data_IF_105015669215
#
_entry.id   IF_105015669215
#
_cell.length_a   1.000
_cell.length_b   1.000
_cell.length_c   1.000
_cell.angle_alpha   90.00
_cell.angle_beta   90.00
_cell.angle_gamma   90.00
#
_symmetry.space_group_name_H-M   'P 1'
#
loop_
_entity.id
_entity.type
_entity.pdbx_description
1 polymer ?
#
# COMPACT_ATOMS: atom_id res chain seq x y z
N UNK A 1 -22.32 -53.44 -4.94
CA UNK A 1 -21.25 -52.85 -5.16
C UNK A 1 -21.36 -51.25 -5.03
N UNK A 2 -20.97 -50.35 -4.55
CA UNK A 2 -20.27 -49.15 -5.24
C UNK A 2 -20.50 -48.06 -4.26
N UNK A 3 -19.10 -47.63 -3.80
CA UNK A 3 -19.39 -47.06 -2.23
C UNK A 3 -18.64 -45.57 -3.34
N UNK A 4 -19.32 -44.49 -3.83
CA UNK A 4 -19.15 -43.06 -3.71
C UNK A 4 -18.01 -42.53 -2.58
N UNK A 5 -16.67 -42.14 -2.64
CA UNK A 5 -16.21 -41.46 -2.05
C UNK A 5 -16.02 -40.09 -3.00
N UNK A 6 -16.93 -38.86 -1.88
CA UNK A 6 -16.82 -37.51 -2.11
C UNK A 6 -15.30 -37.50 -1.43
N UNK A 7 -14.58 -36.98 -2.59
CA UNK A 7 -12.83 -36.17 -2.03
C UNK A 7 -13.32 -34.61 -1.92
N UNK A 8 -13.71 -34.47 -0.16
CA UNK A 8 -13.78 -33.01 -0.19
C UNK A 8 -12.58 -32.29 -0.31
N UNK A 9 -12.07 -31.97 -1.20
CA UNK A 9 -10.84 -30.42 -1.76
C UNK A 9 -11.15 -29.68 0.00
N UNK A 10 -9.97 -29.95 0.54
CA UNK A 10 -10.04 -29.09 2.02
C UNK A 10 -9.23 -27.53 1.49
N UNK A 11 -10.17 -26.36 1.66
CA UNK A 11 -9.33 -25.27 1.18
C UNK A 11 -8.37 -25.33 2.18
N UNK A 12 -7.47 -24.87 1.36
CA UNK A 12 -5.96 -24.39 2.05
C UNK A 12 -6.86 -22.83 2.41
N UNK A 13 -6.86 -22.53 3.48
CA UNK A 13 -6.88 -21.07 3.82
C UNK A 13 -5.73 -20.80 4.32
N UNK A 14 -4.63 -20.49 3.38
CA UNK A 14 -3.70 -19.69 3.67
C UNK A 14 -4.12 -18.29 4.83
N UNK A 15 -3.23 -18.65 6.00
CA UNK A 15 -3.36 -17.56 6.70
C UNK A 15 -3.42 -16.21 5.83
N UNK A 16 -4.11 -15.19 5.66
CA UNK A 16 -4.02 -14.02 5.34
C UNK A 16 -3.39 -13.39 5.81
N UNK A 17 -2.50 -12.78 4.97
CA UNK A 17 -1.29 -11.23 5.08
C UNK A 17 -2.18 -10.23 5.42
N UNK A 18 -3.21 -10.00 6.53
CA UNK A 18 -3.95 -9.11 6.90
C UNK A 18 -3.11 -8.12 7.08
N UNK A 19 -1.86 -8.23 7.64
CA UNK A 19 -0.62 -7.22 8.34
C UNK A 19 0.04 -6.54 7.02
N UNK A 20 0.19 -7.09 5.83
CA UNK A 20 0.84 -6.70 4.93
C UNK A 20 -0.39 -5.38 4.04
N UNK A 21 -1.27 -5.50 4.25
CA UNK A 21 -2.12 -5.45 2.97
C UNK A 21 -3.53 -4.69 3.71
N UNK A 22 -4.04 -3.34 3.47
CA UNK A 22 -5.05 -2.75 3.30
C UNK A 22 -5.62 -2.79 1.92
N UNK A 23 -5.62 -3.81 1.02
CA UNK A 23 -5.45 -3.92 -0.28
C UNK A 23 -6.59 -5.16 -0.31
N UNK A 24 -5.65 -6.32 -1.63
CA UNK A 24 -6.49 -7.43 -1.47
C UNK A 24 -6.29 -8.76 -1.52
N UNK A 25 -5.60 -8.38 -0.04
CA UNK A 25 -4.56 -9.50 0.95
C UNK A 25 -3.59 -9.92 0.17
N UNK A 26 -3.04 -9.32 -0.37
CA UNK A 26 -1.66 -9.69 -0.93
C UNK A 26 -0.26 -8.78 -1.26
N UNK A 27 0.38 -9.25 -0.88
CA UNK A 27 2.01 -8.80 -1.02
C UNK A 27 2.24 -7.66 -2.64
N UNK A 28 1.58 -8.25 -3.27
CA UNK A 28 1.65 -7.81 -4.50
C UNK A 28 1.00 -6.35 -4.64
N UNK A 29 2.13 -5.12 -5.29
CA UNK A 29 1.14 -4.28 -5.58
C UNK A 29 0.09 -4.41 -7.10
N UNK A 30 -1.45 -4.58 -7.08
CA UNK A 30 -1.93 -5.47 -7.80
C UNK A 30 -3.38 -4.42 -8.01
N UNK A 31 -3.82 -4.53 -9.28
CA UNK A 31 -4.97 -3.54 -9.99
C UNK A 31 -5.77 -2.94 -9.22
N UNK A 32 -6.02 -1.85 -9.07
CA UNK A 32 -7.29 -1.44 -7.82
C UNK A 32 -6.23 -0.86 -6.79
N UNK A 33 -5.36 -0.98 -6.42
CA UNK A 33 -4.39 -0.26 -5.46
C UNK A 33 -3.75 0.67 -6.04
N UNK A 34 -3.24 1.80 -4.54
CA UNK A 34 -2.69 2.62 -4.19
C UNK A 34 -1.19 2.01 -3.52
N UNK A 35 0.06 2.09 -4.05
CA UNK A 35 1.27 1.14 -3.26
C UNK A 35 2.54 1.72 -3.21
N UNK A 36 2.89 2.08 -1.73
CA UNK A 36 3.76 2.74 -1.26
C UNK A 36 5.01 1.45 -1.13
N UNK A 37 6.02 2.30 -1.48
CA UNK A 37 6.92 1.60 -1.17
C UNK A 37 8.79 2.35 -0.40
N UNK A 38 9.26 1.88 0.43
CA UNK A 38 10.40 1.97 0.96
C UNK A 38 11.35 1.05 0.46
N UNK A 39 13.07 1.73 0.88
CA UNK A 39 14.19 0.65 0.69
C UNK A 39 14.41 0.65 2.13
N UNK A 40 15.04 -0.25 2.89
CA UNK A 40 15.75 -0.70 3.84
C UNK A 40 17.03 -1.13 3.84
N UNK A 41 18.51 -0.78 3.45
CA UNK A 41 19.26 -1.49 2.97
C UNK A 41 19.11 -2.28 1.66
N UNK A 42 19.19 -3.43 1.25
CA UNK A 42 18.74 -4.03 -0.07
C UNK A 42 17.22 -4.85 0.04
N UNK A 43 16.24 -4.55 0.97
CA UNK A 43 15.32 -4.97 1.59
C UNK A 43 14.17 -3.98 0.78
N UNK A 44 12.99 -4.30 0.19
CA UNK A 44 12.13 -3.35 -0.69
C UNK A 44 10.69 -3.83 0.38
N UNK A 45 10.58 -3.01 1.09
CA UNK A 45 9.51 -3.02 1.74
C UNK A 45 8.04 -2.64 1.02
N UNK A 46 6.43 -2.99 1.21
CA UNK A 46 5.44 -2.78 0.70
C UNK A 46 4.49 -2.03 1.43
N UNK A 47 3.34 -0.91 0.88
CA UNK A 47 2.18 -1.39 1.45
C UNK A 47 1.34 -0.82 0.58
N UNK A 48 -0.14 -1.69 0.77
CA UNK A 48 -0.83 -0.92 -0.21
C UNK A 48 -2.28 -0.35 0.56
N UNK A 49 -2.66 0.05 -0.70
CA UNK A 49 -4.12 0.80 -0.11
C UNK A 49 -5.41 0.30 -1.51
N UNK A 50 -6.48 0.08 -0.96
CA UNK A 50 -7.82 -0.11 -2.11
C UNK A 50 -7.82 1.79 -2.43
N UNK A 51 -7.74 2.85 -1.27
CA UNK A 51 -8.38 3.77 -1.06
C UNK A 51 -7.76 4.84 -1.02
N UNK A 52 -8.28 6.18 -0.38
CA UNK A 52 -7.83 7.29 0.38
C UNK A 52 -7.54 6.65 1.90
N UNK A 53 -6.09 6.67 2.27
CA UNK A 53 -5.93 6.55 3.59
C UNK A 53 -5.35 7.59 4.18
N UNK A 54 -5.17 7.42 5.22
CA UNK A 54 -4.10 8.49 6.34
C UNK A 54 -2.87 7.73 6.64
N UNK A 55 -1.78 7.29 6.25
CA UNK A 55 -0.90 6.69 6.69
C UNK A 55 -0.18 6.12 8.41
N UNK A 56 -0.95 7.50 9.48
CA UNK A 56 -1.00 6.64 10.24
C UNK A 56 -1.84 5.58 11.31
N UNK A 57 -0.87 4.80 11.86
CA UNK A 57 -1.15 3.19 12.38
C UNK A 57 -0.90 2.07 11.51
N UNK A 58 -0.26 2.33 10.22
CA UNK A 58 0.10 1.51 9.26
C UNK A 58 1.69 1.12 9.54
N UNK A 59 1.60 0.15 9.28
CA UNK A 59 3.42 -0.19 9.56
C UNK A 59 3.62 -1.23 8.08
N UNK A 60 5.12 -0.70 7.69
CA UNK A 60 5.65 -1.59 6.47
C UNK A 60 5.45 -3.32 6.69
N UNK A 61 5.60 -4.14 5.36
CA UNK A 61 5.77 -5.38 5.18
C UNK A 61 7.48 -5.46 4.42
N UNK A 62 7.50 -6.54 4.75
CA UNK A 62 9.05 -7.03 4.25
C UNK A 62 9.28 -8.38 3.88
N UNK A 63 8.63 -8.95 3.79
CA UNK A 63 8.18 -10.25 4.33
C UNK A 63 7.42 -11.00 4.72
N UNK A 64 7.53 -10.02 6.27
CA UNK A 64 7.01 -9.90 7.59
C UNK A 64 6.37 -8.71 7.86
N UNK A 65 5.38 -8.54 9.38
CA UNK A 65 5.26 -7.52 9.53
C UNK A 65 6.33 -6.60 10.22
N UNK A 66 6.55 -5.42 9.56
CA UNK A 66 7.90 -4.60 10.32
C UNK A 66 7.09 -3.84 11.87
N UNK A 67 7.55 -3.35 12.58
CA UNK A 67 7.65 -2.31 13.11
C UNK A 67 7.65 -1.00 12.79
N UNK A 68 7.95 -0.72 11.92
CA UNK A 68 8.09 0.37 11.61
C UNK A 68 6.63 1.77 10.73
N UNK A 69 6.70 2.71 11.12
CA UNK A 69 5.28 3.09 10.63
C UNK A 69 5.43 3.55 8.66
N UNK A 70 4.57 3.44 8.26
CA UNK A 70 4.11 3.91 6.64
C UNK A 70 4.24 6.00 6.64
N UNK A 71 3.26 6.15 8.13
CA UNK A 71 3.63 7.54 7.84
C UNK A 71 5.45 8.09 7.85
N UNK A 72 5.40 9.22 7.53
CA UNK A 72 7.22 9.73 6.73
C UNK A 72 8.15 8.78 6.92
N UNK A 73 7.43 7.92 5.87
CA UNK A 73 8.85 6.55 5.63
C UNK A 73 8.60 6.16 4.44
N UNK A 74 7.60 6.65 3.11
CA UNK A 74 7.60 6.60 1.60
C UNK A 74 8.92 7.33 1.05
N UNK A 75 9.40 6.22 0.27
CA UNK A 75 10.22 7.05 -0.94
C UNK A 75 9.55 6.61 -2.38
N UNK A 76 8.26 5.53 -2.86
CA UNK A 76 7.86 5.81 -4.19
C UNK A 76 6.17 5.29 -3.72
N UNK A 77 6.02 5.78 -5.31
CA UNK A 77 4.41 5.68 -5.12
C UNK A 77 4.29 4.68 -6.39
N UNK A 78 3.24 3.92 -6.33
CA UNK A 78 2.32 3.31 -7.55
C UNK A 78 0.84 4.15 -7.34
N UNK A 79 -0.04 4.43 -8.35
CA UNK A 79 -1.11 4.42 -8.75
C UNK A 79 -1.47 3.17 -9.36
N UNK A 80 -2.07 2.71 -8.97
CA UNK A 80 -2.97 1.44 -9.96
C UNK A 80 -4.70 1.52 -9.62
N UNK A 81 -4.91 2.24 -9.17
CA UNK A 81 -6.37 2.52 -9.08
C UNK A 81 -7.11 2.18 -10.50
N UNK A 82 -8.23 1.97 -10.66
CA UNK A 82 -8.98 2.14 -11.93
C UNK A 82 -9.59 2.86 -12.34
N UNK A 83 -9.50 3.81 -11.82
CA UNK A 83 -10.25 5.20 -12.22
C UNK A 83 -9.95 6.62 -12.20
N UNK A 84 -8.88 7.00 -10.69
CA UNK A 84 -8.39 8.20 -10.38
C UNK A 84 -7.05 8.47 -10.40
N UNK A 85 -6.72 9.58 -10.29
CA UNK A 85 -5.06 9.71 -10.17
C UNK A 85 -5.22 9.92 -8.38
N UNK A 86 -4.05 10.30 -7.75
CA UNK A 86 -3.86 9.86 -6.63
C UNK A 86 -2.91 11.36 -6.34
N UNK A 87 -3.20 12.04 -4.83
CA UNK A 87 -2.56 13.15 -4.59
C UNK A 87 -1.80 12.42 -2.96
N UNK A 88 -0.77 12.94 -2.66
CA UNK A 88 -0.20 12.12 -1.84
C UNK A 88 0.30 13.35 -0.53
N UNK A 89 0.03 13.62 0.35
CA UNK A 89 0.07 15.15 1.58
C UNK A 89 1.00 14.78 2.12
N UNK A 90 2.25 15.42 2.67
CA UNK A 90 2.27 16.29 3.99
C UNK A 90 1.96 17.26 4.81
N UNK A 91 1.68 17.11 5.69
CA UNK A 91 1.27 18.16 6.97
C UNK A 91 2.64 18.44 7.75
N UNK A 92 2.43 19.97 7.25
CA UNK A 92 3.60 20.45 8.34
C UNK A 92 2.97 20.67 9.50
N UNK A 93 3.81 20.25 10.77
CA UNK A 93 3.73 20.18 11.95
C UNK A 93 3.60 21.46 12.79
N UNK A 94 4.39 22.43 11.92
CA UNK A 94 4.46 24.11 12.46
C UNK A 94 3.29 24.44 12.13
N UNK A 95 3.01 24.51 10.83
CA UNK A 95 1.56 25.33 10.18
C UNK A 95 0.08 24.67 10.47
N UNK A 96 0.69 23.37 10.27
CA UNK A 96 -1.17 22.38 9.67
C UNK A 96 -0.97 22.43 8.57
N UNK A 97 -1.10 23.27 7.11
CA UNK A 97 -0.91 22.99 5.99
C UNK A 97 -0.32 22.02 5.68
N UNK A 98 -1.63 21.54 4.20
CA UNK A 98 -1.02 20.77 3.42
C UNK A 98 -0.16 20.76 2.30
N UNK A 99 0.86 20.24 1.56
CA UNK A 99 1.62 20.56 0.80
C UNK A 99 1.02 19.27 -0.25
N UNK A 100 0.51 18.94 -1.60
CA UNK A 100 0.26 18.09 -2.30
C UNK A 100 1.15 17.66 -3.39
N UNK A 101 1.29 16.70 -3.74
CA UNK A 101 1.74 16.13 -4.82
C UNK A 101 0.99 14.90 -5.66
N UNK A 102 0.60 15.49 -7.27
CA UNK A 102 -0.07 14.45 -8.12
C UNK A 102 0.96 13.58 -8.18
N UNK A 103 0.03 12.41 -8.62
CA UNK A 103 0.39 10.72 -9.22
C UNK A 103 -0.83 10.89 -10.35
N UNK A 104 -0.61 10.48 -11.73
CA UNK A 104 -1.64 10.05 -12.33
C UNK A 104 -1.81 8.53 -11.79
N UNK A 105 -2.43 8.08 -12.77
CA UNK A 105 -3.19 6.45 -13.16
C UNK A 105 -2.70 6.10 -14.27
N UNK A 106 -1.50 6.20 -14.29
CA UNK A 106 -0.57 5.37 -15.23
C UNK A 106 0.10 4.12 -14.76
N UNK A 107 0.06 3.59 -13.62
CA UNK A 107 0.65 2.19 -13.34
C UNK A 107 2.33 2.26 -12.97
N UNK A 108 2.61 3.41 -13.80
CA UNK A 108 3.82 3.95 -13.30
C UNK A 108 4.36 3.70 -11.66
N UNK A 109 5.49 3.03 -11.16
CA UNK A 109 5.82 3.42 -9.82
C UNK A 109 6.94 4.53 -10.24
N UNK A 110 6.99 5.81 -9.51
CA UNK A 110 7.64 6.70 -9.36
C UNK A 110 8.19 7.29 -8.15
N UNK A 111 9.24 8.09 -7.75
CA UNK A 111 9.74 8.56 -6.66
C UNK A 111 8.95 9.86 -5.92
N UNK A 112 8.54 10.19 -4.53
CA UNK A 112 8.01 10.96 -4.34
C UNK A 112 8.57 12.40 -4.41
N UNK A 113 9.71 12.16 -4.44
CA UNK A 113 10.40 13.72 -4.36
C UNK A 113 10.80 14.06 -3.46
N UNK A 114 10.00 15.96 -3.10
CA UNK A 114 10.16 16.58 -2.23
C UNK A 114 9.54 15.81 -1.00
N UNK A 115 8.60 15.25 -1.40
CA UNK A 115 7.51 15.10 -0.14
C UNK A 115 7.72 13.53 -0.20
N UNK A 116 8.99 12.86 0.11
CA UNK A 116 9.86 11.91 0.44
C UNK A 116 10.17 11.48 1.52
N UNK A 117 9.65 10.55 2.21
CA UNK A 117 9.73 10.40 4.03
C UNK A 117 8.71 11.67 4.74
N UNK A 118 7.78 11.84 3.77
CA UNK A 118 6.98 12.87 4.26
C UNK A 118 5.47 12.89 4.21
N UNK A 119 4.82 11.89 3.88
CA UNK A 119 3.73 10.77 3.06
C UNK A 119 2.83 10.77 4.70
N UNK A 120 2.46 11.58 5.03
CA UNK A 120 1.22 11.54 6.15
C UNK A 120 -0.50 10.52 5.74
N UNK A 121 -0.47 11.38 4.03
CA UNK A 121 -1.52 10.28 3.93
C UNK A 121 -1.79 10.70 2.38
N UNK A 122 -2.80 10.16 1.47
CA UNK A 122 -3.03 9.92 -0.05
C UNK A 122 -4.43 10.23 -0.04
N UNK A 123 -4.80 10.88 -0.84
CA UNK A 123 -6.10 10.97 -1.44
C UNK A 123 -6.46 10.43 -3.37
N UNK A 124 -7.61 9.79 -3.35
CA UNK A 124 -7.93 9.71 -4.92
C UNK A 124 -8.38 11.35 -5.30
N UNK A 125 -8.39 11.43 -6.30
CA UNK A 125 -8.75 12.93 -7.51
C UNK A 125 -9.66 12.05 -8.53
N UNK A 126 -11.09 12.12 -8.46
CA UNK A 126 -11.68 12.45 -9.49
C UNK A 126 -12.42 13.75 -9.10
#
# INVERSE_FOLDING_TARGET
MAAVALAVTGLLTAPGASYADNGDGRTACNQGEICFWRYSGAVLWTKQFWYTANHGGYTWWAGQATGVQVQDNAAEITNRDTQCDVRVGNRSPATGLWTWRYFPNDHVRRDLGEIRNANDRHERVC
#
